data_IF_811587404788
#
_entry.id   IF_811587404788
#
_cell.length_a   1.000
_cell.length_b   1.000
_cell.length_c   1.000
_cell.angle_alpha   90.00
_cell.angle_beta   90.00
_cell.angle_gamma   90.00
#
_symmetry.space_group_name_H-M   'P 1'
#
loop_
_entity.id
_entity.type
_entity.pdbx_description
1 polymer ?
#
# COMPACT_ATOMS: atom_id res chain seq x y z
N UNK A 1 -29.71 -0.09 -6.09
CA UNK A 1 -29.70 -1.31 -7.13
C UNK A 1 -28.11 -1.66 -7.38
N UNK A 2 -27.81 -2.17 -5.96
CA UNK A 2 -26.28 -1.76 -5.93
C UNK A 2 -25.53 -3.24 -5.18
N UNK A 3 -26.47 -3.77 -4.86
CA UNK A 3 -25.96 -5.24 -4.48
C UNK A 3 -25.51 -6.55 -5.50
N UNK A 4 -25.70 -6.13 -6.70
CA UNK A 4 -24.77 -6.86 -7.70
C UNK A 4 -23.31 -6.91 -7.56
N UNK A 5 -22.44 -5.75 -7.75
CA UNK A 5 -21.32 -5.47 -7.53
C UNK A 5 -20.74 -6.47 -6.45
N UNK A 6 -21.78 -6.61 -5.10
CA UNK A 6 -20.56 -7.04 -4.15
C UNK A 6 -21.09 -8.49 -4.51
N UNK A 7 -21.75 -9.06 -5.09
CA UNK A 7 -21.99 -11.02 -5.70
C UNK A 7 -21.09 -11.40 -6.13
N UNK A 8 -20.80 -10.59 -7.31
CA UNK A 8 -20.02 -10.81 -8.12
C UNK A 8 -18.32 -10.27 -8.45
N UNK A 9 -18.16 -9.92 -7.45
CA UNK A 9 -17.09 -9.04 -6.88
C UNK A 9 -15.85 -9.83 -7.24
N UNK A 10 -14.87 -9.92 -7.94
CA UNK A 10 -13.55 -10.70 -7.73
C UNK A 10 -12.48 -9.75 -6.88
N UNK A 11 -12.33 -10.39 -5.69
CA UNK A 11 -11.62 -9.94 -4.62
C UNK A 11 -9.80 -10.09 -4.63
N UNK A 12 -9.81 -10.45 -5.89
CA UNK A 12 -8.24 -10.82 -6.39
C UNK A 12 -7.63 -9.54 -7.16
N UNK A 13 -8.97 -8.59 -7.59
CA UNK A 13 -9.09 -7.28 -8.63
C UNK A 13 -9.10 -6.23 -6.96
N UNK A 14 -8.19 -5.22 -7.32
CA UNK A 14 -8.27 -4.37 -6.48
C UNK A 14 -9.49 -3.12 -6.56
N UNK A 15 -9.94 -3.16 -5.16
CA UNK A 15 -11.06 -2.32 -5.26
C UNK A 15 -11.58 -1.29 -4.07
N UNK A 16 -12.25 -1.19 -4.14
CA UNK A 16 -12.97 0.10 -3.03
C UNK A 16 -12.37 -0.48 -0.99
N UNK A 17 -13.24 -1.33 -0.85
CA UNK A 17 -12.56 -1.94 0.11
C UNK A 17 -11.48 -2.44 0.58
N UNK A 18 -10.72 -2.55 -0.60
CA UNK A 18 -9.25 -2.96 -0.03
C UNK A 18 -8.60 -1.53 0.47
N UNK A 19 -9.12 -0.71 0.23
CA UNK A 19 -8.62 1.01 0.01
C UNK A 19 -9.61 1.06 1.34
N UNK A 20 -10.44 1.04 1.55
CA UNK A 20 -11.15 1.12 3.19
C UNK A 20 -10.51 0.37 4.01
N UNK A 21 -9.86 -0.97 3.68
CA UNK A 21 -8.84 -1.51 4.59
C UNK A 21 -7.95 -0.76 4.99
N UNK A 22 -7.18 -0.44 3.94
CA UNK A 22 -6.10 0.13 4.02
C UNK A 22 -6.19 1.94 4.78
N UNK A 23 -7.30 2.80 4.78
CA UNK A 23 -7.87 3.60 5.62
C UNK A 23 -8.14 3.58 7.02
N UNK A 24 -8.69 2.21 7.23
CA UNK A 24 -8.71 2.00 8.91
C UNK A 24 -7.50 1.30 9.64
N UNK A 25 -6.74 0.48 8.76
CA UNK A 25 -5.25 -0.26 9.66
C UNK A 25 -4.50 1.22 9.69
N UNK A 26 -4.20 2.43 9.16
CA UNK A 26 -3.64 3.16 8.78
C UNK A 26 -4.10 4.30 10.11
N UNK A 27 -5.32 4.20 10.22
CA UNK A 27 -5.63 5.33 11.73
C UNK A 27 -5.29 4.59 12.98
N UNK A 28 -4.75 3.09 13.02
CA UNK A 28 -4.19 2.14 14.19
C UNK A 28 -2.52 3.18 14.40
N UNK A 29 -2.07 3.43 13.37
CA UNK A 29 -0.61 3.57 13.41
C UNK A 29 -0.62 5.21 13.35
N UNK A 30 -1.91 5.69 13.19
CA UNK A 30 -1.59 7.83 12.96
C UNK A 30 -2.98 8.32 13.97
N UNK A 31 -3.24 7.89 14.94
CA UNK A 31 -4.24 8.74 15.61
C UNK A 31 -4.35 9.82 16.13
N UNK A 32 -3.70 10.65 15.76
CA UNK A 32 -3.67 11.96 16.07
C UNK A 32 -4.03 12.66 14.18
N UNK A 33 -4.26 11.61 13.30
CA UNK A 33 -4.25 12.15 11.85
C UNK A 33 -3.38 13.27 11.70
N UNK A 34 -2.17 12.60 11.55
CA UNK A 34 -0.65 13.78 11.27
C UNK A 34 -0.91 13.70 9.67
N UNK A 35 -1.40 12.72 8.79
CA UNK A 35 -1.14 12.23 7.55
C UNK A 35 -0.11 12.08 7.41
N UNK A 36 1.06 11.10 8.04
CA UNK A 36 2.27 10.35 7.75
C UNK A 36 2.46 9.26 8.72
N UNK A 37 3.20 8.47 8.91
CA UNK A 37 3.38 7.79 9.94
C UNK A 37 5.04 6.90 9.16
N UNK A 38 6.23 7.05 10.42
CA UNK A 38 7.34 5.94 10.46
C UNK A 38 7.18 4.89 9.04
N UNK A 39 8.20 5.26 7.91
CA UNK A 39 7.98 3.94 7.17
C UNK A 39 8.26 2.71 7.40
N UNK A 40 8.75 2.44 8.32
CA UNK A 40 8.78 0.78 9.32
C UNK A 40 7.40 1.03 9.78
N UNK A 41 6.82 1.49 9.79
CA UNK A 41 5.14 1.37 10.49
C UNK A 41 4.15 1.11 8.98
N UNK A 42 4.81 1.68 8.19
CA UNK A 42 3.44 1.38 6.71
C UNK A 42 4.25 0.07 6.46
N UNK A 43 5.44 -1.15 6.53
CA UNK A 43 6.07 -2.37 6.26
C UNK A 43 5.26 -3.12 7.53
N UNK A 44 4.96 -2.74 8.50
CA UNK A 44 4.32 -3.44 9.45
C UNK A 44 2.72 -3.31 8.98
N UNK A 45 1.86 -2.13 8.36
CA UNK A 45 0.45 -2.00 8.07
C UNK A 45 0.38 -3.02 6.51
N UNK A 46 1.52 -2.96 6.00
CA UNK A 46 1.15 -3.61 4.68
C UNK A 46 1.10 -5.04 4.42
N UNK A 47 1.86 -5.56 5.67
CA UNK A 47 2.00 -6.92 6.24
C UNK A 47 0.62 -7.54 7.00
N UNK A 48 -0.33 -6.54 7.26
CA UNK A 48 -1.54 -7.00 7.80
C UNK A 48 -2.33 -7.31 6.82
N UNK A 49 -2.27 -6.01 5.86
CA UNK A 49 -3.33 -6.32 4.49
C UNK A 49 -2.79 -7.31 3.59
N UNK A 50 -4.00 -8.16 2.88
CA UNK A 50 -3.53 -8.86 1.99
C UNK A 50 -3.58 -8.35 1.06
N UNK A 51 -2.51 -8.86 -0.11
CA UNK A 51 -2.50 -8.86 -1.69
C UNK A 51 -4.77 -8.78 -1.69
N UNK A 52 -4.92 -7.50 -2.59
CA UNK A 52 -3.83 -7.14 -3.85
C UNK A 52 -3.49 -5.71 -3.35
N UNK A 53 -3.57 -5.20 -2.21
CA UNK A 53 -2.90 -4.19 -1.94
C UNK A 53 -2.02 -3.86 -0.81
N UNK A 54 -2.06 -5.30 -0.22
CA UNK A 54 -1.39 -5.28 0.70
C UNK A 54 -0.50 -6.67 0.43
N UNK A 55 0.53 -7.08 1.23
CA UNK A 55 1.87 -7.96 1.10
C UNK A 55 1.58 -9.61 1.75
N UNK A 56 0.37 -9.35 2.56
CA UNK A 56 0.22 -10.73 3.67
C UNK A 56 0.89 -10.71 4.72
N UNK A 57 0.41 -11.78 5.15
CA UNK A 57 0.90 -12.06 7.08
C UNK A 57 2.29 -12.71 6.67
N UNK A 58 2.15 -13.61 5.52
CA UNK A 58 3.54 -14.64 5.20
C UNK A 58 4.58 -13.75 4.49
N UNK A 59 4.35 -12.76 3.95
CA UNK A 59 5.25 -11.53 3.33
C UNK A 59 6.68 -11.60 4.17
N UNK A 60 7.84 -11.62 4.06
CA UNK A 60 9.03 -11.37 4.84
C UNK A 60 9.23 -10.18 4.76
N UNK A 61 9.73 -9.32 5.83
CA UNK A 61 10.65 -8.09 6.05
C UNK A 61 11.05 -7.89 4.84
N UNK A 62 12.07 -8.62 4.25
CA UNK A 62 12.92 -7.97 3.74
C UNK A 62 12.44 -7.54 2.14
N UNK A 63 11.82 -8.74 2.05
CA UNK A 63 10.63 -8.81 0.83
C UNK A 63 9.65 -7.31 0.66
N UNK A 64 9.24 -6.92 2.07
CA UNK A 64 8.34 -6.08 1.75
C UNK A 64 8.90 -4.92 1.91
N UNK A 65 10.43 -4.64 2.61
CA UNK A 65 11.26 -3.34 2.10
C UNK A 65 11.53 -2.94 1.00
N UNK A 66 12.11 -4.14 0.19
CA UNK A 66 12.65 -3.99 -1.55
C UNK A 66 11.17 -3.66 -1.84
N UNK A 67 9.90 -4.04 -1.79
CA UNK A 67 8.97 -3.56 -2.36
C UNK A 67 8.62 -2.26 -2.46
N UNK A 68 8.40 -1.59 -1.18
CA UNK A 68 8.41 -0.63 -0.74
C UNK A 68 9.12 0.34 -1.25
N UNK A 69 10.54 0.33 -1.30
CA UNK A 69 11.78 1.36 -2.28
C UNK A 69 11.28 0.87 -3.34
N UNK A 70 11.01 -0.44 -4.27
CA UNK A 70 10.81 0.09 -5.63
C UNK A 70 9.71 0.52 -6.05
N UNK A 71 8.71 0.83 -4.87
CA UNK A 71 6.71 1.52 -5.14
C UNK A 71 7.59 3.50 -5.47
N UNK A 72 8.81 3.55 -5.84
CA UNK A 72 9.23 4.92 -5.66
C UNK A 72 8.18 6.38 -5.12
N UNK A 73 7.84 5.46 -3.68
CA UNK A 73 7.19 6.73 -2.76
C UNK A 73 7.80 7.89 -2.33
N UNK A 74 7.90 8.76 -1.89
CA UNK A 74 8.61 10.24 -1.21
C UNK A 74 8.90 9.96 -0.24
N UNK A 75 9.93 9.68 0.42
CA UNK A 75 10.52 9.77 2.17
C UNK A 75 10.83 10.83 2.59
N UNK A 76 10.10 12.14 3.75
CA UNK A 76 10.73 13.00 4.54
C UNK A 76 11.86 12.64 5.28
N UNK A 77 12.49 14.02 5.36
CA UNK A 77 14.16 14.01 6.15
C UNK A 77 13.88 13.49 7.65
N UNK A 78 13.08 12.93 8.45
CA UNK A 78 12.58 12.33 9.82
C UNK A 78 12.26 11.13 9.09
N UNK A 79 12.04 10.35 7.89
CA UNK A 79 12.08 8.61 7.85
C UNK A 79 10.29 8.45 7.66
N UNK A 80 10.04 9.87 7.79
CA UNK A 80 8.19 9.31 7.71
C UNK A 80 7.75 9.43 6.19
N UNK A 81 6.52 9.11 6.08
CA UNK A 81 5.73 8.85 4.82
C UNK A 81 3.97 9.55 4.67
N UNK A 82 4.19 10.14 3.80
CA UNK A 82 2.31 11.13 3.62
C UNK A 82 1.60 9.76 3.53
N UNK A 83 0.53 9.95 3.72
CA UNK A 83 -0.67 8.81 3.49
C UNK A 83 -0.86 9.37 2.07
N UNK A 84 -1.38 10.05 1.62
CA UNK A 84 -1.40 10.05 0.03
C UNK A 84 -0.89 9.96 -0.79
N UNK A 85 0.90 10.26 -0.69
CA UNK A 85 1.61 9.43 -1.38
C UNK A 85 1.77 8.30 -1.49
N UNK A 86 1.54 7.47 0.17
CA UNK A 86 1.79 5.87 -0.03
C UNK A 86 0.13 5.60 -0.65
N UNK A 87 -0.75 5.56 0.02
CA UNK A 87 -1.70 5.18 -1.09
C UNK A 87 -1.74 5.41 -2.62
N UNK A 88 -1.32 6.72 -3.33
CA UNK A 88 -1.34 6.66 -4.76
C UNK A 88 -0.06 5.95 -5.10
N UNK A 89 1.28 5.66 -4.16
CA UNK A 89 2.53 4.49 -4.56
C UNK A 89 1.64 2.93 -4.86
N UNK A 90 0.60 2.98 -4.16
CA UNK A 90 0.03 1.17 -3.71
C UNK A 90 -0.64 1.01 -5.18
N UNK A 91 -1.53 1.69 -5.16
CA UNK A 91 -2.71 1.92 -6.29
C UNK A 91 -1.73 1.89 -7.62
N UNK A 92 -0.99 2.74 -7.98
CA UNK A 92 -0.65 2.96 -9.18
C UNK A 92 0.50 1.26 -9.48
N UNK A 93 0.75 1.15 -8.52
CA UNK A 93 1.82 -0.12 -8.52
C UNK A 93 1.19 -1.47 -9.12
N UNK A 94 -0.13 -1.21 -8.10
CA UNK A 94 -1.37 -2.85 -8.36
C UNK A 94 -1.86 -2.77 -9.89
N UNK A 95 -2.05 -1.29 -10.09
CA UNK A 95 -2.58 -1.15 -11.60
C UNK A 95 -1.28 -0.90 -12.81
N UNK A 96 -0.22 -1.46 -12.35
CA UNK A 96 0.80 -1.03 -13.34
C UNK A 96 1.19 -0.08 -14.28
N UNK A 97 0.93 1.57 -13.26
CA UNK A 97 0.96 2.74 -13.98
C UNK A 97 2.05 3.51 -13.63
N UNK A 98 3.13 3.49 -14.77
CA UNK A 98 4.87 3.67 -14.29
C UNK A 98 4.61 4.64 -15.74
N UNK A 99 5.41 6.39 -14.84
CA UNK A 99 6.20 7.20 -15.50
C UNK A 99 7.90 7.11 -16.04
N UNK A 100 7.82 6.06 -15.30
CA UNK A 100 9.36 5.64 -15.60
C UNK A 100 9.26 4.22 -16.49
N UNK A 101 10.05 3.69 -17.63
CA UNK A 101 10.20 2.43 -17.78
C UNK A 101 10.85 1.95 -17.34
N UNK A 102 9.91 0.42 -16.56
CA UNK A 102 11.05 -0.75 -15.52
C UNK A 102 12.22 -0.96 -16.39
N UNK A 103 13.32 -0.03 -16.10
CA UNK A 103 15.21 -0.12 -16.20
C UNK A 103 14.76 -1.61 -15.07
N UNK A 104 14.88 -2.58 -15.33
CA UNK A 104 15.58 -3.89 -14.09
C UNK A 104 16.25 -3.00 -13.04
N UNK A 105 15.62 -3.04 -11.94
CA UNK A 105 16.95 -2.69 -10.93
C UNK A 105 17.18 -4.22 -10.49
N UNK A 106 17.87 -4.46 -11.21
CA UNK A 106 18.54 -6.05 -10.82
C UNK A 106 19.80 -5.42 -9.41
N UNK A 107 19.10 -5.74 -8.48
CA UNK A 107 19.53 -5.74 -6.86
C UNK A 107 19.73 -7.25 -6.30
#
# INVERSE_FOLDING_TARGET
MDNFDYLTRDWSILGPHHLEEFVRLWSEYDPDAKGRIKHLDVVTLLRKISPPLGFGKLCPHRLACKRLVSMNMPLNSDGTVCFNATLFALVRTNLKIYTVTKKSIEI
#
